data_IF_662986500745
#
_entry.id   IF_662986500745
#
_cell.length_a   1.000
_cell.length_b   1.000
_cell.length_c   1.000
_cell.angle_alpha   90.00
_cell.angle_beta   90.00
_cell.angle_gamma   90.00
#
_symmetry.space_group_name_H-M   'P 1'
#
loop_
_entity.id
_entity.type
_entity.pdbx_description
1 polymer ?
#
# COMPACT_ATOMS: atom_id res chain seq x y z
N UNK A 1 42.05 -1.76 48.58
CA UNK A 1 41.08 -2.66 47.61
C UNK A 1 39.71 -2.45 48.28
N UNK A 2 38.72 -1.82 47.77
CA UNK A 2 37.50 -2.20 47.78
C UNK A 2 37.05 -2.35 46.86
N UNK A 3 35.75 -3.32 46.43
CA UNK A 3 35.64 -4.19 45.73
C UNK A 3 33.95 -3.72 45.24
N UNK A 4 33.94 -2.35 44.26
CA UNK A 4 32.77 -2.10 43.78
C UNK A 4 32.05 -2.92 42.47
N UNK A 5 31.64 -4.12 43.00
CA UNK A 5 30.25 -4.78 42.98
C UNK A 5 29.41 -4.00 42.46
N UNK A 6 29.35 -3.17 41.05
CA UNK A 6 27.82 -2.73 40.45
C UNK A 6 27.51 -4.11 39.52
N UNK A 7 26.17 -3.99 40.67
CA UNK A 7 24.88 -4.80 39.96
C UNK A 7 24.51 -3.77 38.92
N UNK A 8 24.98 -3.93 37.90
CA UNK A 8 23.97 -3.78 36.33
C UNK A 8 22.89 -4.69 37.00
N UNK A 9 21.44 -3.82 37.13
CA UNK A 9 20.35 -5.07 37.11
C UNK A 9 20.18 -4.31 35.45
N UNK A 10 20.15 -5.23 34.67
CA UNK A 10 19.73 -5.05 33.28
C UNK A 10 18.50 -5.44 33.53
N UNK A 11 17.69 -4.01 33.12
CA UNK A 11 16.18 -3.99 32.95
C UNK A 11 15.58 -4.96 32.33
N UNK A 12 14.94 -6.19 32.41
CA UNK A 12 14.53 -7.13 31.48
C UNK A 12 13.28 -7.29 30.63
N UNK A 13 12.91 -5.85 30.87
CA UNK A 13 11.54 -5.29 30.31
C UNK A 13 11.79 -4.26 29.08
N UNK A 14 13.46 -4.00 29.10
CA UNK A 14 13.74 -3.01 27.88
C UNK A 14 13.53 -3.52 26.64
N UNK A 15 13.09 -3.07 25.60
CA UNK A 15 12.60 -3.93 24.65
C UNK A 15 14.17 -3.90 23.40
N UNK A 16 14.91 -5.11 23.58
CA UNK A 16 16.12 -5.46 23.01
C UNK A 16 15.82 -5.07 21.83
N UNK A 17 16.96 -4.49 21.46
CA UNK A 17 17.53 -3.80 19.79
C UNK A 17 17.47 -5.04 19.14
N UNK A 18 17.05 -5.46 18.35
CA UNK A 18 17.32 -6.85 17.16
C UNK A 18 18.93 -6.36 16.88
N UNK A 19 19.69 -7.56 17.21
CA UNK A 19 21.28 -8.20 17.11
C UNK A 19 21.43 -8.89 15.43
N UNK A 20 22.58 -7.55 15.11
CA UNK A 20 22.97 -8.14 14.15
C UNK A 20 24.03 -9.57 13.61
N UNK A 21 24.72 -9.86 15.02
CA UNK A 21 25.13 -11.04 15.56
C UNK A 21 23.41 -12.43 16.11
N UNK A 22 22.61 -12.35 16.24
CA UNK A 22 21.59 -12.86 16.76
C UNK A 22 21.77 -14.55 15.02
N UNK A 23 21.45 -15.60 16.08
CA UNK A 23 21.05 -16.83 14.78
C UNK A 23 20.06 -16.77 13.91
N UNK A 24 19.40 -16.01 14.28
CA UNK A 24 17.56 -15.84 13.77
C UNK A 24 18.15 -14.56 12.17
N UNK A 25 17.49 -15.33 11.70
CA UNK A 25 17.53 -14.80 9.74
C UNK A 25 16.77 -13.54 10.05
N UNK A 26 15.45 -13.41 10.42
CA UNK A 26 14.82 -12.02 10.44
C UNK A 26 15.15 -10.98 11.46
N UNK A 27 15.86 -11.34 12.67
CA UNK A 27 16.36 -10.33 13.55
C UNK A 27 17.29 -9.59 12.73
N UNK A 28 18.55 -10.22 12.45
CA UNK A 28 19.51 -9.75 11.22
C UNK A 28 19.09 -8.78 10.50
N UNK A 29 17.73 -9.15 9.35
CA UNK A 29 17.25 -7.95 8.29
C UNK A 29 16.63 -6.65 9.42
N UNK A 30 15.67 -7.27 10.12
CA UNK A 30 15.20 -6.11 11.36
C UNK A 30 16.69 -5.12 11.64
N UNK A 31 17.85 -5.72 12.22
CA UNK A 31 19.17 -4.92 12.80
C UNK A 31 19.54 -4.15 11.56
N UNK A 32 20.17 -4.88 10.49
CA UNK A 32 20.26 -4.07 9.53
C UNK A 32 19.89 -2.97 9.04
N UNK A 33 18.16 -2.93 8.36
CA UNK A 33 17.76 -2.26 8.67
C UNK A 33 17.38 -1.13 9.13
N UNK A 34 17.67 -1.40 10.47
CA UNK A 34 17.65 0.04 11.21
C UNK A 34 18.95 0.82 11.29
N UNK A 35 19.95 0.09 11.29
CA UNK A 35 21.19 0.65 10.99
C UNK A 35 21.52 1.18 9.70
N UNK A 36 20.71 1.30 8.55
CA UNK A 36 20.88 1.47 7.31
C UNK A 36 19.61 2.92 7.84
N UNK A 37 18.88 2.72 8.59
CA UNK A 37 18.00 4.21 9.10
C UNK A 37 18.84 5.27 9.84
N UNK A 38 19.15 4.52 10.91
CA UNK A 38 19.80 5.17 11.48
C UNK A 38 21.30 6.22 10.78
N UNK A 39 21.62 5.60 9.95
CA UNK A 39 22.87 6.04 9.23
C UNK A 39 22.20 6.69 7.96
N UNK A 40 20.91 6.70 7.66
CA UNK A 40 19.94 7.83 6.29
C UNK A 40 19.47 8.74 7.01
N UNK A 41 19.38 9.00 8.69
CA UNK A 41 19.10 9.78 9.39
C UNK A 41 19.68 10.91 9.64
N UNK A 42 21.17 10.31 10.01
CA UNK A 42 22.47 10.91 10.43
C UNK A 42 23.18 11.69 9.37
N UNK A 43 22.53 10.96 7.97
CA UNK A 43 23.19 11.76 6.55
C UNK A 43 22.20 12.75 6.46
N UNK A 44 20.72 12.55 6.46
CA UNK A 44 20.18 13.91 6.51
C UNK A 44 20.45 14.70 7.04
N UNK A 45 20.48 14.60 8.94
CA UNK A 45 20.95 15.74 9.51
C UNK A 45 22.47 16.26 9.10
N UNK A 46 23.59 15.28 8.28
CA UNK A 46 24.27 16.45 7.80
C UNK A 46 24.37 17.18 6.51
N UNK A 47 23.23 16.72 5.73
CA UNK A 47 23.40 17.48 4.69
C UNK A 47 21.73 18.80 5.29
N UNK A 48 21.59 19.06 6.06
CA UNK A 48 20.77 19.79 6.91
C UNK A 48 22.05 20.89 6.89
N UNK A 49 21.59 22.31 6.51
CA UNK A 49 22.21 23.62 6.83
C UNK A 49 22.40 23.97 8.53
N UNK A 50 23.51 24.00 8.94
CA UNK A 50 23.61 24.30 10.53
C UNK A 50 23.24 25.91 10.84
N UNK A 51 22.70 26.14 9.85
CA UNK A 51 21.49 27.29 10.12
C UNK A 51 20.13 27.41 11.16
N UNK A 52 19.65 26.18 11.12
CA UNK A 52 18.74 25.76 11.22
C UNK A 52 18.76 25.31 12.80
N UNK A 53 19.86 24.85 13.47
CA UNK A 53 21.04 24.45 14.18
C UNK A 53 20.67 25.84 15.59
N UNK A 54 20.71 26.87 15.15
CA UNK A 54 21.40 27.58 16.34
C UNK A 54 20.05 29.31 15.58
N UNK A 55 18.93 28.64 15.43
CA UNK A 55 17.91 29.73 15.74
C UNK A 55 17.44 29.57 17.14
N UNK A 56 17.69 30.82 17.82
CA UNK A 56 17.32 31.16 19.40
C UNK A 56 15.83 30.79 19.14
N UNK A 57 15.30 29.97 19.67
CA UNK A 57 14.12 29.87 19.51
C UNK A 57 13.21 31.02 20.26
N UNK A 58 12.25 31.76 20.01
CA UNK A 58 11.84 32.64 20.53
C UNK A 58 11.32 32.51 21.19
N UNK A 59 11.35 32.97 22.91
CA UNK A 59 11.02 32.13 24.13
C UNK A 59 9.25 31.87 24.21
N UNK A 60 8.91 31.33 24.12
CA UNK A 60 7.38 30.75 24.25
C UNK A 60 6.48 31.93 24.91
N UNK A 61 5.33 31.80 24.19
CA UNK A 61 4.97 32.76 25.06
C UNK A 61 4.08 32.47 26.91
N UNK A 62 4.57 31.36 26.81
CA UNK A 62 4.63 30.66 28.31
C UNK A 62 6.09 31.64 29.01
N UNK A 63 7.00 31.33 28.77
CA UNK A 63 8.22 31.50 29.10
C UNK A 63 8.39 33.21 29.51
N UNK A 64 7.75 33.77 27.99
CA UNK A 64 7.44 34.87 28.20
C UNK A 64 6.96 35.44 29.49
N UNK A 65 5.55 35.32 29.67
CA UNK A 65 5.10 35.32 30.77
C UNK A 65 5.46 34.80 32.38
N UNK A 66 6.30 33.53 32.04
CA UNK A 66 6.41 33.27 33.72
C UNK A 66 7.96 34.10 33.66
N UNK A 67 8.78 34.58 33.16
CA UNK A 67 9.55 35.60 33.02
C UNK A 67 9.19 36.77 34.06
N UNK A 68 8.52 37.70 33.21
CA UNK A 68 7.67 38.87 33.48
C UNK A 68 7.19 38.83 34.93
N UNK A 69 6.28 37.40 34.79
CA UNK A 69 5.99 37.43 36.50
C UNK A 69 7.03 37.47 37.46
N UNK A 70 7.87 36.32 36.93
CA UNK A 70 8.95 36.42 38.12
C UNK A 70 9.78 37.74 38.38
N UNK A 71 9.90 38.31 37.94
CA UNK A 71 10.42 39.70 37.29
C UNK A 71 9.73 40.31 38.58
N UNK A 72 8.45 41.06 37.87
CA UNK A 72 7.81 41.50 38.59
C UNK A 72 7.35 41.23 40.26
N UNK A 73 7.21 40.11 40.47
CA UNK A 73 6.83 39.69 41.94
C UNK A 73 8.16 39.63 42.38
N UNK A 74 9.52 39.34 42.14
CA UNK A 74 10.34 39.89 42.92
C UNK A 74 10.48 40.86 43.32
N UNK A 75 10.35 42.18 42.19
CA UNK A 75 11.02 43.48 42.45
C UNK A 75 9.32 43.81 44.05
N UNK A 76 8.50 43.33 43.53
CA UNK A 76 7.30 43.75 44.64
C UNK A 76 7.85 43.22 45.85
N UNK A 77 8.52 41.87 45.82
CA UNK A 77 8.87 41.31 46.87
C UNK A 77 10.00 42.35 47.69
N UNK A 78 10.80 43.18 47.06
CA UNK A 78 11.87 43.50 47.59
C UNK A 78 11.48 44.75 47.92
N UNK A 79 10.63 45.79 47.07
CA UNK A 79 10.14 46.85 47.51
C UNK A 79 9.16 46.57 49.21
N UNK A 80 8.49 45.55 49.18
CA UNK A 80 7.62 45.03 50.76
C UNK A 80 8.84 45.21 51.51
N UNK A 81 9.97 44.80 51.51
CA UNK A 81 10.86 43.50 52.60
C UNK A 81 11.44 45.11 52.61
N UNK A 82 11.93 46.19 52.06
CA UNK A 82 12.54 47.27 52.20
C UNK A 82 11.21 48.39 53.27
N UNK A 83 10.30 48.64 52.64
CA UNK A 83 9.02 49.34 53.72
C UNK A 83 8.97 48.62 55.05
N UNK A 84 9.45 47.17 55.35
CA UNK A 84 9.16 46.65 56.82
C UNK A 84 10.37 46.76 57.37
N UNK A 85 11.71 46.78 56.57
CA UNK A 85 12.69 46.85 57.31
C UNK A 85 13.10 48.33 57.42
N UNK A 86 12.35 49.45 56.86
CA UNK A 86 13.02 50.91 57.10
C UNK A 86 12.29 50.84 58.58
N UNK A 87 10.81 50.25 59.30
CA UNK A 87 10.44 50.84 60.17
C UNK A 87 11.63 49.85 61.62
N UNK A 88 12.01 48.51 61.23
CA UNK A 88 12.88 47.98 62.19
C UNK A 88 13.94 48.83 62.43
N UNK A 89 14.35 49.22 61.47
CA UNK A 89 15.59 49.71 61.59
C UNK A 89 15.97 51.36 62.07
N UNK A 90 14.69 51.96 61.83
CA UNK A 90 14.24 53.15 62.91
C UNK A 90 13.99 53.28 64.18
N UNK A 91 13.69 51.98 64.64
CA UNK A 91 13.20 51.17 65.90
C UNK A 91 14.58 50.93 66.42
N UNK A 92 15.62 50.26 65.80
CA UNK A 92 16.51 50.07 66.41
C UNK A 92 17.58 51.18 66.54
N UNK A 93 17.70 51.97 65.66
CA UNK A 93 18.05 52.75 65.57
C UNK A 93 17.75 54.06 67.12
N UNK A 94 16.44 54.32 67.42
CA UNK A 94 15.87 54.81 68.52
C UNK A 94 16.04 54.33 69.98
N UNK A 95 15.84 52.43 69.87
CA UNK A 95 16.32 51.70 70.74
C UNK A 95 18.20 52.06 71.78
N UNK A 96 18.83 51.71 70.83
CA UNK A 96 20.50 52.18 70.76
C UNK A 96 20.13 53.65 71.33
N UNK A 97 19.73 54.84 71.47
CA UNK A 97 19.78 56.27 71.39
C UNK A 97 18.98 55.86 72.89
N UNK A 98 18.12 55.65 73.47
CA UNK A 98 17.31 55.06 74.26
C UNK A 98 18.38 54.67 75.30
N UNK A 99 19.33 54.05 74.82
CA UNK A 99 19.94 53.00 75.87
C UNK A 99 21.41 54.02 76.25
N UNK A 100 21.87 54.82 75.36
CA UNK A 100 22.83 55.40 75.60
C UNK A 100 22.33 56.31 76.35
N UNK A 101 21.21 57.08 76.74
CA UNK A 101 20.97 58.59 77.43
C UNK A 101 20.42 57.49 78.64
N UNK A 102 20.05 56.63 78.87
CA UNK A 102 19.95 56.02 80.08
C UNK A 102 20.55 55.69 81.08
N UNK A 103 21.77 55.37 80.03
CA UNK A 103 23.59 54.99 81.00
C UNK A 103 23.65 56.13 81.43
N UNK A 104 23.76 56.98 80.19
CA UNK A 104 24.28 58.42 80.63
C UNK A 104 24.03 59.05 81.92
N UNK A 105 21.94 58.95 81.65
CA UNK A 105 21.75 59.42 83.26
C UNK A 105 21.75 58.88 84.55
N UNK A 106 22.11 57.25 83.91
CA UNK A 106 22.31 56.48 85.00
C UNK A 106 23.69 56.89 85.85
N UNK A 107 24.69 56.45 85.14
CA UNK A 107 26.05 56.99 85.32
C UNK A 107 26.22 58.71 86.10
N UNK A 108 25.70 59.60 85.46
CA UNK A 108 25.49 60.87 86.40
C UNK A 108 24.90 60.69 88.05
N UNK A 109 23.65 59.99 87.78
CA UNK A 109 23.35 59.90 89.20
C UNK A 109 24.22 59.04 90.07
N UNK A 110 24.45 57.80 89.63
CA UNK A 110 25.62 57.78 90.53
C UNK A 110 26.97 58.16 91.08
N UNK A 111 27.24 58.91 90.13
CA UNK A 111 28.17 60.00 90.28
C UNK A 111 27.87 61.00 91.34
N UNK A 112 26.82 61.61 91.27
CA UNK A 112 25.99 62.93 92.46
C UNK A 112 26.19 61.80 93.73
N UNK A 113 25.68 60.59 93.43
CA UNK A 113 25.45 60.13 95.19
C UNK A 113 26.74 59.74 95.91
N UNK A 114 27.77 59.37 94.98
CA UNK A 114 29.12 59.07 95.19
C UNK A 114 29.82 60.75 95.72
N UNK A 115 29.61 61.35 94.69
CA UNK A 115 30.49 62.66 95.88
C UNK A 115 29.33 63.31 97.06
N UNK A 116 28.40 62.94 96.70
CA UNK A 116 27.40 63.78 98.15
C UNK A 116 28.19 62.12 99.21
N UNK A 117 28.22 61.65 99.45
CA UNK A 117 28.33 60.72 100.23
C UNK A 117 30.12 61.01 100.69
N UNK A 118 30.75 61.37 99.79
CA UNK A 118 31.95 61.46 100.17
C UNK A 118 31.97 62.85 101.21
N UNK A 119 31.17 63.78 100.96
CA UNK A 119 31.35 65.34 101.14
C UNK A 119 30.58 65.04 102.69
N UNK A 120 29.44 64.30 102.32
CA UNK A 120 28.52 63.83 103.76
C UNK A 120 29.53 63.52 104.62
N UNK A 121 30.54 62.61 104.45
CA UNK A 121 31.40 61.65 105.31
C UNK A 121 32.24 63.04 106.20
N UNK A 122 33.00 63.54 104.84
CA UNK A 122 33.35 64.74 105.70
C UNK A 122 33.18 65.48 106.38
N UNK A 123 32.00 65.76 106.49
CA UNK A 123 31.21 66.68 107.37
C UNK A 123 30.63 66.17 108.46
N UNK A 124 30.66 65.14 108.32
CA UNK A 124 30.13 63.46 109.75
C UNK A 124 31.47 63.41 110.86
N UNK A 125 32.56 63.23 109.92
CA UNK A 125 33.67 63.34 110.78
C UNK A 125 34.25 64.30 111.39
N UNK A 126 34.01 66.15 110.41
CA UNK A 126 34.12 66.86 111.03
C UNK A 126 32.73 67.06 112.86
N UNK A 127 31.76 66.90 112.80
CA UNK A 127 30.71 67.26 113.75
C UNK A 127 31.55 66.11 114.68
N UNK A 128 31.81 64.83 114.35
CA UNK A 128 32.38 63.60 115.26
C UNK A 128 33.47 64.53 116.15
N UNK A 129 34.11 65.01 115.47
CA UNK A 129 35.59 65.68 116.32
C UNK A 129 35.35 66.47 117.12
N UNK A 130 34.06 67.40 116.41
CA UNK A 130 33.96 68.82 117.79
C UNK A 130 33.06 68.11 119.21
N UNK A 131 32.33 67.12 118.65
CA UNK A 131 31.93 66.35 120.01
C UNK A 131 33.10 66.15 121.17
N UNK A 132 34.40 66.07 120.64
CA UNK A 132 35.67 65.94 121.95
C UNK A 132 36.10 67.07 122.57
N UNK A 133 36.15 68.09 121.36
CA UNK A 133 36.49 69.64 121.68
C UNK A 133 35.75 70.13 122.97
N UNK A 134 34.11 70.17 122.42
CA UNK A 134 32.91 69.73 123.38
C UNK A 134 33.11 69.71 124.94
N UNK A 135 33.59 68.46 125.22
CA UNK A 135 33.67 67.89 126.44
C UNK A 135 34.82 68.69 127.48
N UNK A 136 35.24 69.34 126.66
CA UNK A 136 36.96 70.51 127.20
C UNK A 136 36.11 71.60 127.93
N UNK A 137 34.76 72.09 127.89
CA UNK A 137 34.60 73.42 127.81
C UNK A 137 33.79 72.95 129.34
N UNK A 138 33.64 74.21 130.39
CA UNK A 138 33.26 74.07 131.79
C UNK A 138 31.99 74.98 131.70
N UNK A 139 32.12 75.85 131.56
CA UNK A 139 30.54 76.47 131.67
C UNK A 139 29.98 76.54 130.54
N UNK A 140 28.22 76.18 131.24
CA UNK A 140 27.16 75.92 131.03
C UNK A 140 26.32 76.46 129.57
N UNK A 141 26.65 78.30 129.60
CA UNK A 141 26.52 78.87 128.31
C UNK A 141 26.97 78.85 127.35
N UNK A 142 28.47 78.39 127.18
CA UNK A 142 29.39 78.06 126.32
C UNK A 142 29.04 76.71 125.72
N UNK A 143 28.12 75.85 126.38
CA UNK A 143 27.96 74.78 126.18
C UNK A 143 26.51 74.48 125.26
N UNK A 144 25.75 75.46 125.35
CA UNK A 144 24.20 75.58 125.25
C UNK A 144 24.86 76.37 123.43
N UNK A 145 25.56 77.30 123.70
CA UNK A 145 25.71 77.97 122.25
C UNK A 145 26.61 76.87 121.15
N UNK A 146 27.20 76.17 121.65
CA UNK A 146 28.00 75.13 120.79
C UNK A 146 27.23 73.93 120.62
N UNK A 147 26.53 73.75 121.74
CA UNK A 147 25.43 72.44 121.09
C UNK A 147 24.67 73.12 119.94
N UNK A 148 24.10 74.33 120.11
CA UNK A 148 23.30 74.74 118.92
C UNK A 148 24.14 74.86 117.58
N UNK A 149 25.55 75.77 117.42
CA UNK A 149 25.92 75.22 116.63
C UNK A 149 25.94 73.81 116.05
N UNK A 150 26.24 72.81 116.85
CA UNK A 150 26.58 71.12 116.49
C UNK A 150 24.95 70.98 115.52
N UNK A 151 24.02 71.10 116.54
CA UNK A 151 22.48 70.96 115.90
C UNK A 151 22.48 71.96 114.48
N UNK A 152 22.87 72.84 114.57
CA UNK A 152 22.92 73.89 113.42
C UNK A 152 23.50 72.87 112.22
N UNK A 153 24.97 72.32 112.63
CA UNK A 153 25.69 71.44 111.16
C UNK A 153 25.01 70.23 111.03
N UNK A 154 24.31 69.39 112.21
CA UNK A 154 23.56 68.39 112.00
C UNK A 154 22.74 68.47 110.71
N UNK A 155 21.56 69.58 111.10
CA UNK A 155 20.55 69.77 110.40
C UNK A 155 20.95 70.48 109.01
N UNK A 156 22.08 70.93 108.76
CA UNK A 156 22.59 71.50 107.18
C UNK A 156 22.93 70.06 106.72
N UNK A 157 23.81 69.03 107.54
CA UNK A 157 23.96 67.75 106.50
C UNK A 157 22.66 66.89 106.08
N UNK A 158 21.95 66.98 107.32
CA UNK A 158 20.09 66.42 106.84
C UNK A 158 19.59 67.17 105.85
N UNK A 159 19.49 68.44 105.95
CA UNK A 159 18.85 69.15 104.83
C UNK A 159 19.50 68.78 103.07
N UNK A 160 20.99 68.60 103.48
CA UNK A 160 21.57 68.13 101.81
C UNK A 160 20.81 66.52 101.74
N UNK A 161 21.27 65.98 102.35
CA UNK A 161 20.68 64.47 102.20
C UNK A 161 19.54 64.64 101.53
N UNK A 162 18.48 65.06 102.50
CA UNK A 162 17.09 65.28 101.57
C UNK A 162 17.14 65.75 100.32
N UNK A 163 17.85 67.05 100.41
CA UNK A 163 17.91 67.68 99.21
C UNK A 163 18.24 66.65 97.91
N UNK A 164 19.25 65.99 97.91
CA UNK A 164 19.66 64.58 96.98
C UNK A 164 18.59 63.72 97.14
N UNK A 165 17.94 63.23 98.12
CA UNK A 165 17.07 62.41 97.99
C UNK A 165 15.78 62.78 97.48
N UNK A 166 15.74 64.04 97.42
CA UNK A 166 14.53 65.01 96.53
C UNK A 166 14.36 64.91 95.49
N UNK A 167 15.72 65.58 94.40
CA UNK A 167 16.67 65.17 92.90
C UNK A 167 16.49 64.11 92.62
N UNK A 168 16.78 62.76 93.39
CA UNK A 168 16.66 61.56 92.87
C UNK A 168 15.22 60.86 92.49
N UNK A 169 14.28 61.75 93.53
CA UNK A 169 12.95 60.81 93.55
C UNK A 169 12.42 61.61 92.25
N UNK A 170 12.84 62.90 92.13
CA UNK A 170 12.06 63.55 91.08
C UNK A 170 12.80 62.85 89.66
N UNK A 171 14.07 62.86 89.55
CA UNK A 171 14.42 62.14 88.23
C UNK A 171 13.91 60.69 87.90
N UNK A 172 13.59 59.93 89.21
CA UNK A 172 12.78 58.55 89.24
C UNK A 172 11.83 59.22 88.31
N UNK A 173 10.38 60.00 88.63
CA UNK A 173 10.05 60.47 88.18
C UNK A 173 9.52 60.35 86.77
N UNK A 174 10.58 61.47 86.52
CA UNK A 174 10.66 61.60 84.90
C UNK A 174 11.07 60.25 84.21
N UNK A 175 12.14 59.54 85.17
CA UNK A 175 12.25 58.25 84.13
C UNK A 175 11.11 57.02 84.14
N UNK A 176 10.15 57.09 84.69
CA UNK A 176 9.07 56.37 84.79
C UNK A 176 7.88 57.06 83.30
N UNK A 177 7.60 58.47 83.33
CA UNK A 177 7.14 59.53 82.39
C UNK A 177 8.20 58.50 81.28
N UNK A 178 9.29 58.85 80.94
CA UNK A 178 9.44 58.67 79.42
C UNK A 178 9.79 57.47 79.45
N UNK A 179 9.78 56.49 80.30
CA UNK A 179 9.25 54.75 80.14
C UNK A 179 8.04 54.58 79.43
N UNK A 180 6.74 55.45 80.16
CA UNK A 180 5.63 55.03 79.59
C UNK A 180 5.47 56.09 78.26
N UNK A 181 6.35 57.06 77.90
CA UNK A 181 5.85 57.41 76.28
C UNK A 181 6.57 56.83 75.51
N UNK A 182 7.71 55.76 76.00
CA UNK A 182 8.51 55.07 74.84
C UNK A 182 7.86 53.64 74.89
N UNK A 183 6.92 53.31 75.85
CA UNK A 183 6.15 51.49 75.47
C UNK A 183 5.03 52.49 74.59
N UNK A 184 4.28 53.65 74.73
CA UNK A 184 3.32 54.49 73.58
C UNK A 184 3.79 54.26 72.39
N UNK A 185 5.38 55.02 72.12
CA UNK A 185 5.69 54.91 71.01
C UNK A 185 6.32 53.49 69.83
N UNK A 186 6.51 52.91 71.07
CA UNK A 186 6.90 51.28 70.59
C UNK A 186 5.21 50.57 70.60
N UNK A 187 4.67 50.45 71.31
CA UNK A 187 3.01 50.39 70.60
C UNK A 187 2.46 50.29 69.43
N UNK A 188 3.02 52.35 68.94
CA UNK A 188 2.64 52.85 67.23
C UNK A 188 3.29 52.37 67.01
N UNK A 189 4.86 52.02 66.89
CA UNK A 189 5.72 51.47 65.77
C UNK A 189 5.19 49.93 65.23
N UNK A 190 4.81 49.12 66.55
CA UNK A 190 4.19 48.20 66.42
C UNK A 190 2.94 47.49 65.78
N UNK A 191 2.27 48.16 65.75
CA UNK A 191 0.83 48.84 64.68
C UNK A 191 0.79 48.93 63.29
N UNK A 192 2.41 50.09 63.56
CA UNK A 192 2.75 50.29 61.98
C UNK A 192 3.50 49.14 61.29
N UNK A 193 4.09 48.52 62.00
CA UNK A 193 4.58 47.14 61.26
C UNK A 193 3.90 46.11 60.82
N UNK A 194 2.97 46.25 61.45
CA UNK A 194 1.57 45.45 61.48
C UNK A 194 1.35 45.58 59.93
N UNK A 195 0.38 46.89 60.03
CA UNK A 195 0.09 47.77 58.97
C UNK A 195 0.60 47.47 57.53
N UNK A 196 1.98 47.52 57.85
CA UNK A 196 2.99 47.69 56.87
C UNK A 196 2.64 45.75 56.01
N UNK A 197 2.87 45.40 57.13
CA UNK A 197 2.88 44.18 56.34
C UNK A 197 1.59 43.45 56.27
N UNK A 198 0.51 43.97 56.70
CA UNK A 198 -1.22 42.97 55.86
C UNK A 198 -0.90 43.64 54.68
N UNK A 199 -0.92 45.71 54.59
CA UNK A 199 -0.78 45.63 52.95
C UNK A 199 0.23 45.24 52.03
N UNK A 200 1.36 44.75 52.62
CA UNK A 200 2.08 44.00 52.02
C UNK A 200 1.65 42.77 51.31
N UNK A 201 1.35 41.65 52.28
CA UNK A 201 0.83 40.59 52.49
C UNK A 201 -0.73 40.47 51.49
N UNK A 202 -1.58 41.49 51.38
CA UNK A 202 -2.29 41.90 50.42
C UNK A 202 -2.00 41.88 49.06
N UNK A 203 -0.81 43.53 48.63
CA UNK A 203 -0.28 43.71 47.24
C UNK A 203 -0.07 42.06 46.65
N UNK A 204 0.89 41.45 47.74
CA UNK A 204 1.25 40.35 46.89
C UNK A 204 0.29 39.12 46.66
N UNK A 205 -0.83 38.94 47.07
CA UNK A 205 -1.52 38.16 46.63
C UNK A 205 -2.04 38.64 45.43
N UNK A 206 -2.56 40.10 45.68
CA UNK A 206 -3.39 40.62 44.46
C UNK A 206 -2.06 40.48 43.17
N UNK A 207 -1.29 40.25 43.63
CA UNK A 207 0.31 40.65 42.55
C UNK A 207 0.34 38.90 41.64
N UNK A 208 0.46 38.22 42.57
CA UNK A 208 -0.09 36.84 42.38
C UNK A 208 -0.80 36.21 41.42
N UNK A 209 -2.20 36.68 42.11
CA UNK A 209 -3.59 35.84 41.32
C UNK A 209 -3.41 36.78 39.89
N UNK A 210 -2.90 37.94 39.86
CA UNK A 210 -3.16 38.48 38.55
C UNK A 210 -1.71 38.04 37.38
N UNK A 211 -0.89 37.88 37.98
CA UNK A 211 0.30 36.81 37.04
C UNK A 211 -0.34 35.71 36.98
N UNK A 212 -0.86 34.68 37.79
CA UNK A 212 -1.28 33.71 37.63
C UNK A 212 -2.36 33.39 36.33
N UNK A 213 -3.22 34.37 36.20
CA UNK A 213 -4.30 34.96 34.93
C UNK A 213 -3.43 35.20 33.69
N UNK A 214 -1.95 35.84 33.88
CA UNK A 214 -1.36 36.17 32.73
C UNK A 214 -1.14 35.00 31.74
N UNK A 215 -0.09 34.41 33.17
CA UNK A 215 0.29 32.54 32.64
C UNK A 215 -0.98 32.39 32.09
N UNK A 216 -1.62 31.77 32.32
CA UNK A 216 -2.90 30.77 32.07
C UNK A 216 -3.51 31.47 30.60
N UNK A 217 -3.49 32.91 30.62
CA UNK A 217 -3.95 33.53 29.08
C UNK A 217 -2.93 33.09 27.98
N UNK A 218 -1.53 32.77 28.50
CA UNK A 218 -0.75 32.36 27.51
C UNK A 218 0.00 31.11 27.26
N UNK A 219 -0.77 30.22 28.11
CA UNK A 219 -1.18 28.78 28.03
C UNK A 219 -2.23 28.85 27.34
N UNK A 220 -3.14 29.47 27.57
CA UNK A 220 -4.45 29.07 26.49
C UNK A 220 -4.24 29.77 24.89
N UNK A 221 -3.27 30.93 24.73
CA UNK A 221 -2.76 31.17 23.65
C UNK A 221 -2.15 29.97 22.60
N UNK A 222 -1.20 29.71 23.68
CA UNK A 222 -0.38 28.48 22.72
C UNK A 222 -0.96 27.17 22.80
N UNK A 223 -1.76 26.57 23.59
CA UNK A 223 -2.82 25.40 23.16
C UNK A 223 -3.54 25.51 22.26
N UNK A 224 -4.27 27.15 21.63
CA UNK A 224 -4.88 27.37 20.60
C UNK A 224 -4.43 27.17 19.33
N UNK A 225 -2.33 27.84 19.77
CA UNK A 225 -1.79 27.83 18.44
C UNK A 225 -2.23 26.42 17.61
N UNK A 226 -1.47 25.44 18.67
CA UNK A 226 -1.04 24.01 18.54
C UNK A 226 -2.30 23.08 17.91
N UNK A 227 -3.49 23.69 18.76
CA UNK A 227 -4.41 22.85 18.00
C UNK A 227 -4.73 23.31 17.06
N UNK A 228 -4.71 24.84 16.28
CA UNK A 228 -5.28 25.26 15.24
C UNK A 228 -3.89 24.48 13.99
N UNK A 229 -2.56 24.75 14.16
CA UNK A 229 -1.86 23.66 13.81
C UNK A 229 -2.01 22.19 13.11
N UNK A 230 -2.47 21.42 14.46
CA UNK A 230 -2.54 20.37 14.08
C UNK A 230 -3.89 20.28 13.03
N UNK A 231 -5.49 20.78 13.40
CA UNK A 231 -5.97 21.19 12.60
C UNK A 231 -5.57 20.61 11.27
N UNK A 232 -4.98 22.04 11.03
CA UNK A 232 -4.49 22.39 9.42
C UNK A 232 -3.97 21.37 8.87
N UNK A 233 -3.08 20.74 10.18
CA UNK A 233 -2.44 19.77 9.35
C UNK A 233 -3.76 18.01 8.89
N UNK A 234 -4.40 17.94 9.81
CA UNK A 234 -5.49 17.21 9.73
C UNK A 234 -5.71 17.24 8.39
N UNK A 235 -6.79 18.76 8.34
CA UNK A 235 -7.29 18.90 7.17
C UNK A 235 -6.43 18.88 5.61
N UNK A 236 -5.39 19.32 5.64
CA UNK A 236 -4.57 18.84 4.66
C UNK A 236 -4.01 17.65 4.70
N UNK A 237 -4.24 16.69 5.44
CA UNK A 237 -4.21 15.11 5.09
C UNK A 237 -5.63 14.17 4.75
N UNK A 238 -6.17 14.59 4.72
CA UNK A 238 -7.54 14.13 4.52
C UNK A 238 -8.25 14.80 3.21
N UNK A 239 -7.91 16.44 2.87
CA UNK A 239 -7.82 16.97 1.24
C UNK A 239 -7.29 16.18 0.26
N UNK A 240 -5.67 15.49 1.10
CA UNK A 240 -4.99 14.26 0.39
C UNK A 240 -5.58 13.48 0.19
N UNK A 241 -5.94 12.47 1.21
CA UNK A 241 -6.68 11.18 0.70
C UNK A 241 -8.04 11.70 -0.12
N UNK A 242 -8.63 12.41 -0.05
CA UNK A 242 -10.14 13.17 -0.91
C UNK A 242 -9.28 13.05 -2.53
N UNK A 243 -8.09 13.45 -2.47
CA UNK A 243 -7.69 13.34 -3.75
C UNK A 243 -7.42 12.24 -4.38
N UNK A 244 -6.30 11.32 -3.65
CA UNK A 244 -5.83 9.94 -4.12
C UNK A 244 -7.21 8.68 -4.17
N UNK A 245 -7.83 9.15 -3.51
CA UNK A 245 -9.60 8.10 -3.75
C UNK A 245 -10.27 8.81 -4.87
N UNK A 246 -9.84 9.66 -5.25
CA UNK A 246 -10.68 9.84 -6.40
C UNK A 246 -9.76 10.11 -7.93
N UNK A 247 -8.31 10.27 -7.68
CA UNK A 247 -7.93 9.53 -8.67
C UNK A 247 -7.78 8.16 -8.94
N UNK A 248 -7.84 7.26 -7.73
CA UNK A 248 -8.02 6.10 -7.90
C UNK A 248 -9.42 5.19 -8.60
N UNK A 249 -10.58 5.97 -8.17
CA UNK A 249 -11.84 5.90 -8.64
C UNK A 249 -11.82 6.33 -10.54
N UNK A 250 -10.83 7.40 -10.47
CA UNK A 250 -11.06 7.60 -12.35
C UNK A 250 -9.89 6.69 -12.83
N UNK A 251 -8.46 6.29 -12.01
CA UNK A 251 -8.40 5.08 -13.09
C UNK A 251 -9.05 3.65 -12.89
N UNK A 252 -9.63 3.28 -12.03
CA UNK A 252 -10.76 2.32 -12.25
C UNK A 252 -11.59 2.58 -13.55
N UNK A 253 -11.82 3.44 -13.69
CA UNK A 253 -13.02 3.93 -14.84
C UNK A 253 -12.47 3.72 -15.72
N UNK A 254 -11.24 4.54 -16.15
CA UNK A 254 -10.36 4.41 -17.15
C UNK A 254 -10.27 2.78 -18.15
N UNK A 255 -9.58 2.16 -16.85
CA UNK A 255 -9.40 0.64 -17.29
C UNK A 255 -10.57 -0.04 -17.33
N UNK A 256 -11.60 -0.01 -17.08
CA UNK A 256 -12.90 -0.55 -17.67
C UNK A 256 -13.26 -0.16 -18.53
N UNK A 257 -13.20 1.06 -18.88
CA UNK A 257 -13.31 1.66 -20.40
C UNK A 257 -12.50 0.89 -21.30
N UNK A 258 -11.25 0.92 -21.05
CA UNK A 258 -9.88 0.19 -21.98
C UNK A 258 -10.43 -1.44 -22.23
N UNK A 259 -10.92 -2.03 -20.95
CA UNK A 259 -11.70 -3.28 -21.26
C UNK A 259 -12.59 -3.20 -22.31
N UNK A 260 -13.68 -2.71 -22.02
CA UNK A 260 -14.68 -2.36 -22.78
C UNK A 260 -14.39 -1.74 -24.20
N UNK A 261 -13.39 -1.21 -24.68
CA UNK A 261 -13.15 -1.51 -25.76
C UNK A 261 -12.29 -2.67 -26.57
N UNK A 262 -11.71 -3.37 -25.60
CA UNK A 262 -10.94 -4.57 -26.28
C UNK A 262 -12.39 -5.80 -26.19
N UNK A 263 -13.61 -5.81 -25.24
CA UNK A 263 -14.24 -6.53 -25.56
C UNK A 263 -14.98 -6.24 -26.87
N UNK A 264 -15.19 -4.96 -27.34
CA UNK A 264 -16.14 -4.79 -28.43
C UNK A 264 -14.67 -4.93 -29.94
N UNK A 265 -13.51 -4.58 -29.50
CA UNK A 265 -12.55 -5.02 -30.80
C UNK A 265 -12.89 -6.44 -31.09
N UNK A 266 -12.79 -7.52 -29.92
CA UNK A 266 -12.79 -8.76 -29.79
C UNK A 266 -14.23 -9.21 -30.53
N UNK A 267 -15.45 -8.84 -30.59
CA UNK A 267 -16.45 -8.91 -30.96
C UNK A 267 -16.37 -8.99 -32.82
N UNK A 268 -15.92 -7.85 -32.69
CA UNK A 268 -15.88 -7.17 -34.26
C UNK A 268 -15.04 -7.86 -34.85
N UNK A 269 -13.73 -8.73 -34.46
CA UNK A 269 -12.93 -9.29 -35.23
C UNK A 269 -13.64 -10.83 -35.46
N UNK A 270 -14.34 -11.35 -34.36
CA UNK A 270 -14.80 -12.07 -34.51
C UNK A 270 -16.20 -12.01 -35.67
N UNK A 271 -16.81 -10.92 -35.30
CA UNK A 271 -17.94 -10.74 -36.37
C UNK A 271 -17.26 -11.23 -37.63
N UNK A 272 -16.38 -10.43 -38.10
CA UNK A 272 -15.66 -10.74 -39.23
C UNK A 272 -15.03 -12.03 -39.95
N UNK A 273 -14.45 -12.42 -38.89
CA UNK A 273 -13.95 -14.11 -39.46
C UNK A 273 -15.44 -15.03 -39.15
N UNK A 274 -16.25 -14.67 -38.45
CA UNK A 274 -17.31 -15.63 -38.64
C UNK A 274 -18.05 -14.80 -40.59
N UNK A 275 -18.22 -14.09 -40.85
CA UNK A 275 -18.44 -13.62 -41.77
C UNK A 275 -17.62 -14.39 -43.06
N UNK A 276 -16.63 -13.46 -42.68
CA UNK A 276 -15.67 -14.30 -44.05
C UNK A 276 -15.96 -15.91 -44.18
N UNK A 277 -15.34 -16.65 -42.51
CA UNK A 277 -15.91 -18.31 -43.03
C UNK A 277 -17.26 -18.79 -43.69
N UNK A 278 -18.25 -17.79 -43.08
CA UNK A 278 -19.40 -18.02 -44.27
C UNK A 278 -19.41 -17.63 -45.23
N UNK A 279 -18.94 -17.11 -45.99
CA UNK A 279 -18.78 -16.67 -47.56
C UNK A 279 -18.08 -17.62 -48.23
N UNK A 280 -17.04 -18.25 -47.38
CA UNK A 280 -15.76 -19.40 -48.00
C UNK A 280 -16.88 -20.42 -48.11
N UNK A 281 -17.65 -20.79 -47.02
CA UNK A 281 -18.60 -22.27 -47.25
C UNK A 281 -19.37 -21.79 -48.21
N UNK A 282 -20.64 -21.00 -48.19
CA UNK A 282 -21.17 -20.65 -48.70
C UNK A 282 -21.25 -20.84 -50.56
N UNK A 283 -19.94 -20.13 -50.70
CA UNK A 283 -18.61 -20.50 -51.80
C UNK A 283 -18.61 -21.56 -52.74
N UNK A 284 -17.82 -22.36 -51.34
CA UNK A 284 -17.85 -23.59 -51.76
C UNK A 284 -18.81 -24.70 -52.13
N UNK A 285 -20.10 -24.49 -51.57
CA UNK A 285 -21.58 -24.94 -51.64
C UNK A 285 -21.77 -24.60 -53.26
N UNK A 286 -22.09 -23.80 -53.47
CA UNK A 286 -22.11 -23.19 -55.06
C UNK A 286 -21.21 -23.92 -55.62
N UNK A 287 -19.80 -23.90 -55.72
CA UNK A 287 -19.01 -24.58 -56.46
C UNK A 287 -19.19 -26.55 -56.71
N UNK A 288 -20.01 -26.84 -55.32
CA UNK A 288 -20.18 -28.03 -55.34
C UNK A 288 -21.24 -28.53 -56.04
N UNK A 289 -22.75 -27.45 -55.95
CA UNK A 289 -23.38 -27.95 -56.72
C UNK A 289 -23.05 -27.83 -58.03
N UNK A 290 -22.66 -26.41 -59.28
CA UNK A 290 -22.32 -26.59 -60.06
C UNK A 290 -21.43 -27.83 -60.58
N UNK A 291 -20.77 -28.42 -60.12
CA UNK A 291 -20.22 -29.80 -60.40
C UNK A 291 -21.15 -31.07 -60.27
N UNK A 292 -21.82 -30.78 -59.27
CA UNK A 292 -23.04 -31.98 -59.29
C UNK A 292 -24.04 -31.80 -60.60
N UNK A 293 -24.13 -30.15 -60.72
CA UNK A 293 -25.35 -30.47 -62.01
C UNK A 293 -24.29 -30.81 -63.74
N UNK A 294 -22.80 -30.44 -63.29
CA UNK A 294 -21.92 -30.91 -64.79
C UNK A 294 -22.55 -32.45 -64.95
N UNK A 295 -22.01 -33.06 -63.51
CA UNK A 295 -21.50 -34.47 -63.31
C UNK A 295 -22.97 -35.04 -63.98
N UNK A 296 -24.65 -34.52 -63.69
CA UNK A 296 -25.32 -34.88 -63.99
C UNK A 296 -25.59 -34.44 -65.54
N UNK A 297 -25.38 -33.61 -66.19
CA UNK A 297 -25.67 -33.69 -67.66
C UNK A 297 -24.72 -34.39 -68.19
N UNK A 298 -23.36 -34.83 -67.92
CA UNK A 298 -22.62 -35.98 -68.31
C UNK A 298 -22.97 -37.22 -68.28
N UNK A 299 -23.89 -37.81 -67.00
CA UNK A 299 -24.75 -39.11 -66.80
C UNK A 299 -25.71 -38.60 -67.83
N UNK A 300 -26.26 -37.87 -68.36
CA UNK A 300 -27.79 -37.71 -69.13
C UNK A 300 -26.71 -37.99 -70.27
N UNK A 301 -25.44 -37.00 -71.13
CA UNK A 301 -25.47 -37.93 -72.20
C UNK A 301 -24.73 -38.56 -72.44
N UNK A 302 -23.96 -39.62 -71.42
CA UNK A 302 -23.61 -40.75 -71.43
C UNK A 302 -24.35 -42.00 -71.69
N UNK A 303 -26.02 -41.65 -70.97
CA UNK A 303 -27.46 -42.02 -70.78
C UNK A 303 -27.40 -42.60 -72.22
N UNK A 304 -27.74 -41.55 -73.11
CA UNK A 304 -28.04 -41.29 -74.51
C UNK A 304 -27.07 -41.94 -74.47
N UNK A 305 -25.66 -41.69 -74.90
CA UNK A 305 -24.93 -42.68 -75.93
C UNK A 305 -24.53 -44.04 -75.49
N UNK A 306 -25.28 -44.54 -74.23
CA UNK A 306 -25.81 -46.18 -74.29
C UNK A 306 -26.28 -46.27 -74.86
N UNK A 307 -27.46 -45.51 -74.87
CA UNK A 307 -28.95 -45.92 -75.41
C UNK A 307 -28.73 -46.26 -76.66
N UNK A 308 -28.06 -45.34 -77.68
CA UNK A 308 -27.63 -45.14 -79.10
C UNK A 308 -26.68 -46.48 -79.74
N UNK A 309 -25.86 -46.51 -78.80
CA UNK A 309 -24.94 -47.39 -78.97
C UNK A 309 -25.66 -49.14 -78.90
N UNK A 310 -26.81 -49.02 -77.73
CA UNK A 310 -27.65 -50.27 -77.55
C UNK A 310 -28.31 -50.17 -79.34
N UNK A 311 -28.68 -49.52 -79.94
CA UNK A 311 -29.78 -49.27 -80.58
C UNK A 311 -28.96 -50.50 -82.01
N UNK A 312 -27.76 -49.30 -82.13
CA UNK A 312 -27.19 -49.69 -83.13
C UNK A 312 -26.54 -51.33 -82.99
N UNK A 313 -26.29 -51.80 -81.91
CA UNK A 313 -26.35 -52.95 -81.68
C UNK A 313 -27.20 -53.87 -81.78
N UNK A 314 -28.51 -53.72 -81.67
CA UNK A 314 -29.75 -54.61 -81.91
C UNK A 314 -29.90 -54.29 -83.18
N UNK A 315 -29.91 -53.26 -83.95
CA UNK A 315 -29.83 -53.51 -85.62
C UNK A 315 -28.97 -54.58 -86.14
N UNK A 316 -27.97 -54.29 -85.57
CA UNK A 316 -26.90 -55.17 -86.67
C UNK A 316 -27.00 -56.80 -86.07
N UNK A 317 -27.77 -56.81 -84.53
CA UNK A 317 -28.02 -58.23 -84.31
C UNK A 317 -29.51 -58.74 -85.30
N UNK A 318 -30.30 -57.72 -85.66
CA UNK A 318 -31.60 -58.09 -86.28
C UNK A 318 -30.76 -58.42 -87.67
N UNK A 319 -29.77 -57.69 -88.33
CA UNK A 319 -29.44 -57.97 -89.60
C UNK A 319 -28.49 -59.35 -89.04
N UNK A 320 -27.64 -59.81 -88.54
CA UNK A 320 -26.84 -60.93 -88.26
C UNK A 320 -28.11 -62.13 -88.13
N UNK A 321 -29.39 -61.82 -87.47
CA UNK A 321 -30.42 -62.98 -87.69
C UNK A 321 -31.22 -63.26 -89.00
N UNK A 322 -31.22 -61.88 -89.53
CA UNK A 322 -31.62 -61.95 -91.21
C UNK A 322 -30.74 -62.71 -92.18
N UNK A 323 -29.26 -62.69 -92.03
CA UNK A 323 -28.44 -62.98 -92.51
C UNK A 323 -28.24 -64.41 -92.08
N UNK A 324 -27.88 -65.01 -90.95
CA UNK A 324 -28.13 -66.63 -90.57
C UNK A 324 -29.08 -67.31 -91.14
N UNK A 325 -30.48 -66.37 -91.33
CA UNK A 325 -31.96 -67.13 -91.92
C UNK A 325 -32.09 -67.07 -93.27
N UNK A 326 -31.14 -66.09 -94.00
CA UNK A 326 -30.96 -66.17 -95.04
C UNK A 326 -29.90 -67.30 -95.87
N UNK A 327 -29.11 -67.66 -94.85
CA UNK A 327 -28.03 -68.48 -95.30
C UNK A 327 -28.30 -70.12 -94.77
N UNK A 328 -29.04 -69.94 -93.82
CA UNK A 328 -29.99 -70.95 -93.83
C UNK A 328 -30.82 -71.93 -94.50
N UNK A 329 -31.52 -70.81 -94.67
CA UNK A 329 -32.60 -71.38 -96.02
C UNK A 329 -31.58 -71.93 -97.50
N UNK A 330 -30.32 -70.79 -98.04
CA UNK A 330 -29.96 -71.58 -98.86
C UNK A 330 -28.55 -72.98 -98.56
N UNK A 331 -28.68 -73.00 -97.47
CA UNK A 331 -28.05 -74.56 -97.12
C UNK A 331 -28.96 -75.83 -97.28
N UNK A 332 -30.43 -75.12 -96.58
CA UNK A 332 -31.25 -76.53 -96.65
C UNK A 332 -32.08 -76.70 -98.54
N UNK A 333 -31.79 -75.47 -99.24
CA UNK A 333 -31.64 -75.74 -100.48
C UNK A 333 -30.66 -76.26 -101.33
N UNK A 334 -29.43 -75.91 -101.00
CA UNK A 334 -28.42 -77.14 -101.26
C UNK A 334 -28.02 -78.37 -101.05
N UNK A 335 -28.87 -78.71 -99.55
CA UNK A 335 -29.29 -80.30 -99.48
C UNK A 335 -29.86 -80.46 -99.84
N UNK A 336 -31.32 -80.01 -100.13
CA UNK A 336 -32.24 -80.64 -100.96
C UNK A 336 -31.91 -80.64 -102.56
N UNK A 337 -31.07 -80.57 -103.59
CA UNK A 337 -30.45 -80.21 -104.46
C UNK A 337 -29.49 -81.39 -104.25
N UNK A 338 -28.72 -81.55 -103.16
CA UNK A 338 -27.60 -83.06 -103.12
C UNK A 338 -28.59 -83.72 -102.61
N UNK A 339 -29.65 -83.97 -102.33
CA UNK A 339 -30.58 -85.05 -102.40
C UNK A 339 -31.42 -85.34 -103.29
N UNK A 340 -31.57 -84.26 -104.32
CA UNK A 340 -32.35 -84.68 -105.31
C UNK A 340 -31.18 -84.90 -106.47
N UNK A 341 -30.25 -84.70 -106.63
CA UNK A 341 -28.75 -85.66 -107.35
C UNK A 341 -28.47 -86.79 -106.57
N UNK A 342 -28.73 -86.95 -105.42
CA UNK A 342 -28.20 -88.59 -104.98
C UNK A 342 -29.20 -89.59 -105.64
N UNK A 343 -30.72 -89.18 -105.72
CA UNK A 343 -32.17 -89.25 -106.38
C UNK A 343 -31.83 -89.90 -107.70
N UNK A 344 -31.13 -88.68 -108.43
CA UNK A 344 -31.22 -88.92 -109.53
C UNK A 344 -29.88 -89.65 -110.24
N UNK A 345 -29.08 -90.03 -109.48
CA UNK A 345 -28.10 -90.83 -109.61
C UNK A 345 -28.67 -92.73 -109.43
N UNK A 346 -29.65 -92.63 -108.42
CA UNK A 346 -30.45 -93.78 -108.43
C UNK A 346 -31.14 -94.56 -109.68
N UNK A 347 -31.74 -93.38 -109.99
CA UNK A 347 -32.71 -93.56 -111.16
C UNK A 347 -31.89 -93.77 -112.33
N UNK A 348 -30.59 -92.77 -112.51
CA UNK A 348 -30.07 -92.85 -113.47
C UNK A 348 -29.01 -95.02 -113.77
N UNK A 349 -29.02 -95.44 -112.90
CA UNK A 349 -28.21 -96.49 -112.44
C UNK A 349 -29.48 -97.55 -112.74
N UNK A 350 -30.80 -97.61 -112.52
CA UNK A 350 -31.80 -98.09 -112.75
C UNK A 350 -31.92 -98.14 -114.09
N UNK A 351 -32.24 -96.83 -114.48
CA UNK A 351 -32.21 -97.12 -116.08
C UNK A 351 -31.44 -97.50 -117.16
N UNK A 352 -29.74 -97.35 -116.76
CA UNK A 352 -28.86 -98.35 -117.11
C UNK A 352 -29.02 -99.72 -117.16
N UNK A 353 -29.22 -100.07 -115.97
CA UNK A 353 -29.87 -101.97 -115.67
C UNK A 353 -30.66 -102.24 -116.68
N UNK A 354 -31.56 -101.44 -116.72
CA UNK A 354 -32.69 -101.95 -117.65
C UNK A 354 -32.46 -101.79 -119.49
N UNK A 355 -31.32 -100.89 -119.13
CA UNK A 355 -31.02 -100.67 -120.99
C UNK A 355 -29.69 -101.76 -121.39
N UNK A 356 -29.25 -102.39 -120.64
CA UNK A 356 -28.30 -103.59 -120.65
C UNK A 356 -28.98 -104.61 -121.08
N UNK A 357 -29.79 -104.75 -119.56
CA UNK A 357 -31.18 -106.25 -120.57
C UNK A 357 -31.80 -106.01 -121.81
N UNK A 358 -31.71 -104.92 -122.36
CA UNK A 358 -32.51 -105.06 -123.40
C UNK A 358 -31.68 -104.90 -124.95
N UNK A 359 -30.59 -104.16 -124.94
CA UNK A 359 -29.11 -104.21 -125.64
C UNK A 359 -29.06 -105.95 -125.82
N UNK A 360 -28.72 -106.85 -124.71
CA UNK A 360 -28.36 -107.74 -124.54
C UNK A 360 -29.56 -108.86 -125.41
N UNK A 361 -30.27 -108.33 -124.74
CA UNK A 361 -31.93 -109.15 -125.85
C UNK A 361 -31.70 -108.72 -127.31
N UNK A 362 -31.21 -107.62 -127.94
CA UNK A 362 -31.06 -107.54 -129.19
C UNK A 362 -29.76 -107.96 -129.61
N UNK A 363 -28.89 -108.19 -128.93
CA UNK A 363 -27.96 -109.08 -129.38
C UNK A 363 -27.55 -110.41 -129.71
N UNK A 364 -28.88 -111.15 -128.81
CA UNK A 364 -29.33 -112.49 -128.62
C UNK A 364 -30.08 -112.42 -130.38
N UNK A 365 -30.71 -111.44 -130.50
CA UNK A 365 -31.54 -111.70 -131.68
C UNK A 365 -30.87 -111.78 -132.95
N UNK A 366 -29.84 -110.81 -132.76
CA UNK A 366 -29.31 -110.53 -134.31
C UNK A 366 -27.97 -111.37 -134.16
N UNK A 367 -27.53 -112.65 -133.45
CA UNK A 367 -27.09 -113.54 -133.24
C UNK A 367 -27.71 -114.89 -134.08
N UNK A 368 -29.12 -114.86 -133.76
CA UNK A 368 -30.05 -115.81 -134.27
C UNK A 368 -29.83 -115.64 -135.92
N UNK A 369 -30.47 -114.03 -136.18
CA UNK A 369 -30.61 -113.95 -137.70
C UNK A 369 -29.11 -114.23 -138.58
N UNK A 370 -28.06 -114.55 -138.03
CA UNK A 370 -26.73 -114.69 -138.76
C UNK A 370 -26.70 -116.17 -138.83
N UNK A 371 -27.20 -116.67 -137.82
CA UNK A 371 -27.04 -117.95 -137.87
C UNK A 371 -28.18 -118.64 -138.84
N UNK A 372 -29.26 -118.28 -139.54
CA UNK A 372 -30.31 -118.42 -140.33
C UNK A 372 -29.89 -118.03 -141.38
N UNK A 373 -28.83 -116.86 -141.91
CA UNK A 373 -28.46 -116.43 -143.21
C UNK A 373 -27.39 -117.38 -143.89
N UNK A 374 -26.63 -117.86 -142.67
CA UNK A 374 -25.34 -118.69 -142.52
C UNK A 374 -25.90 -119.74 -143.30
N UNK A 375 -27.25 -120.02 -143.23
CA UNK A 375 -27.63 -121.32 -143.65
C UNK A 375 -28.46 -121.49 -145.01
N UNK A 376 -29.07 -120.49 -144.95
CA UNK A 376 -29.65 -119.56 -146.21
C UNK A 376 -28.70 -119.40 -147.69
N UNK A 377 -27.57 -119.57 -147.45
CA UNK A 377 -26.57 -119.44 -148.46
C UNK A 377 -25.62 -120.83 -149.62
N UNK A 378 -25.94 -121.69 -149.09
CA UNK A 378 -25.45 -122.36 -149.75
C UNK A 378 -26.25 -123.37 -150.86
N UNK A 379 -27.19 -122.29 -151.16
CA UNK A 379 -28.08 -122.72 -152.22
C UNK A 379 -28.37 -121.55 -153.36
N UNK A 380 -27.92 -121.93 -154.14
CA UNK A 380 -28.05 -121.29 -155.89
C UNK A 380 -27.68 -119.72 -155.86
N UNK A 381 -26.90 -119.95 -157.57
CA UNK A 381 -26.01 -118.53 -157.71
C UNK A 381 -26.81 -117.36 -159.00
N UNK A 382 -25.91 -116.41 -158.77
CA UNK A 382 -25.28 -115.81 -160.19
C UNK A 382 -24.92 -114.31 -160.20
N UNK A 383 -23.88 -114.05 -160.58
CA UNK A 383 -23.26 -112.53 -161.64
C UNK A 383 -22.95 -111.37 -160.54
N UNK A 384 -21.67 -111.32 -160.94
CA UNK A 384 -21.10 -109.81 -161.04
C UNK A 384 -20.73 -108.81 -160.68
N UNK A 385 -19.76 -108.34 -159.34
CA UNK A 385 -18.66 -107.93 -159.92
C UNK A 385 -18.72 -106.30 -159.13
N UNK A 386 -17.63 -105.36 -159.01
CA UNK A 386 -16.95 -104.15 -158.95
C UNK A 386 -17.31 -103.30 -158.00
N UNK A 387 -17.04 -103.31 -156.72
CA UNK A 387 -15.37 -102.57 -155.96
C UNK A 387 -15.38 -100.62 -156.08
N UNK A 388 -14.73 -100.86 -155.20
CA UNK A 388 -13.86 -99.14 -155.40
C UNK A 388 -15.16 -98.24 -154.62
N UNK A 389 -14.08 -97.49 -154.11
CA UNK A 389 -13.30 -96.86 -153.17
C UNK A 389 -13.08 -96.00 -152.32
N UNK A 390 -12.55 -95.75 -150.99
CA UNK A 390 -11.24 -95.55 -150.35
C UNK A 390 -11.32 -93.62 -150.36
N UNK A 391 -11.51 -93.32 -149.13
CA UNK A 391 -10.48 -92.34 -148.87
C UNK A 391 -10.72 -90.99 -147.96
N UNK A 392 -10.00 -90.87 -146.63
CA UNK A 392 -10.07 -90.14 -145.85
C UNK A 392 -10.63 -89.82 -144.38
N UNK A 393 -10.07 -90.52 -143.11
CA UNK A 393 -8.48 -89.84 -142.73
C UNK A 393 -8.89 -88.70 -141.36
N UNK A 394 -8.36 -89.04 -140.24
CA UNK A 394 -8.14 -87.95 -139.49
C UNK A 394 -9.41 -87.16 -138.75
N UNK A 395 -9.03 -87.06 -137.34
CA UNK A 395 -8.73 -87.27 -136.55
C UNK A 395 -8.81 -86.47 -134.51
N UNK A 396 -8.61 -87.51 -134.26
CA UNK A 396 -8.42 -86.97 -132.85
C UNK A 396 -8.86 -86.35 -131.45
N UNK A 397 -8.84 -86.91 -130.43
CA UNK A 397 -8.41 -85.80 -128.76
C UNK A 397 -9.99 -85.14 -128.27
N UNK A 398 -9.89 -85.60 -126.88
CA UNK A 398 -9.52 -86.28 -125.99
C UNK A 398 -10.35 -86.29 -124.85
N UNK A 399 -10.20 -86.83 -123.96
CA UNK A 399 -9.72 -87.11 -121.99
C UNK A 399 -11.30 -87.51 -121.51
N UNK A 400 -11.85 -88.45 -120.98
CA UNK A 400 -12.27 -88.11 -119.42
C UNK A 400 -11.38 -87.80 -118.55
N UNK A 401 -11.42 -87.27 -117.80
CA UNK A 401 -11.65 -86.86 -116.42
C UNK A 401 -11.47 -85.41 -116.06
#
# INVERSE_FOLDING_TARGET
>A
MASRFTDDEDDVLAPKEPQVTSLEPEERKAARSLRIKRRQDALKRADQPAEEAAAEEEPSPIEQATSTAAEELQRLALDGAAKVTNVKVTTDEREVIRRTNFFEKMSSSLQKIEEEAIEAQTQYEAISENWEKMLEIKDPLDIDAEMKEQKKTCDALLEQKDALIAELKSDLKRMDEAYYEDLEKQDHDIKELSDRIEKQITIMQRAYAKQLTLIEAAVNIERQAMTEHNNKRWEALHKQCDKEEVAHMEYRFTQLDEHKQEMEAIMWDHHEKYREAKIELESLIQELQQELEKLKAICIINTEKIGYTYQVLKKREEENVFVRSQQKRKLNKMSDIANALRSKIRKAAEDGAIEEIKADAEINKLMQAMDDLEKKSDHFPELTIISSPKCGVCALQDAWI
#
